data_IF_325701889912
#
_entry.id   IF_325701889912
#
_cell.length_a   1.000
_cell.length_b   1.000
_cell.length_c   1.000
_cell.angle_alpha   90.00
_cell.angle_beta   90.00
_cell.angle_gamma   90.00
#
_symmetry.space_group_name_H-M   'P 1'
#
loop_
_entity.id
_entity.type
_entity.pdbx_description
1 polymer ?
#
# COMPACT_ATOMS: atom_id res chain seq x y z
N UNK A 1 30.58 -5.30 3.09
CA UNK A 1 29.44 -4.90 3.45
C UNK A 1 28.95 -3.58 3.19
N UNK A 2 29.38 -2.31 3.62
CA UNK A 2 29.18 -1.32 3.24
C UNK A 2 27.92 -0.78 1.93
N UNK A 3 28.51 -1.39 0.53
CA UNK A 3 28.05 -1.36 -0.89
C UNK A 3 26.57 -1.46 -0.22
N UNK A 4 26.13 -3.34 0.22
CA UNK A 4 24.47 -3.20 0.29
C UNK A 4 23.77 -2.40 0.78
N UNK A 5 24.24 -1.94 2.33
CA UNK A 5 23.90 -1.00 2.88
C UNK A 5 23.33 0.41 2.18
N UNK A 6 24.40 0.96 1.63
CA UNK A 6 24.17 2.31 1.01
C UNK A 6 23.02 2.05 -0.35
N UNK A 7 23.00 0.93 -0.67
CA UNK A 7 22.27 1.03 -2.06
C UNK A 7 20.22 0.69 -1.25
N UNK A 8 20.35 -0.30 -0.40
CA UNK A 8 19.83 -0.35 0.63
C UNK A 8 19.08 1.56 1.02
N UNK A 9 19.51 2.26 1.51
CA UNK A 9 19.53 2.98 2.12
C UNK A 9 18.71 4.05 0.77
N UNK A 10 19.91 4.11 0.12
CA UNK A 10 19.54 5.17 -1.12
C UNK A 10 18.32 4.94 -1.74
N UNK A 11 17.62 3.26 -2.08
CA UNK A 11 16.39 3.32 -2.61
C UNK A 11 15.21 3.54 -1.71
N UNK A 12 15.58 3.53 -0.18
CA UNK A 12 14.54 4.03 0.94
C UNK A 12 14.34 5.31 0.91
N UNK A 13 15.63 6.09 0.76
CA UNK A 13 15.24 7.09 0.99
C UNK A 13 14.31 8.11 -0.76
N UNK A 14 14.68 7.61 -1.56
CA UNK A 14 14.25 7.92 -2.94
C UNK A 14 12.69 7.70 -3.03
N UNK A 15 12.43 6.60 -2.79
CA UNK A 15 11.18 6.16 -2.63
C UNK A 15 10.13 6.93 -1.14
N UNK A 16 11.19 6.77 0.13
CA UNK A 16 10.07 7.80 0.52
C UNK A 16 9.75 9.76 0.11
N UNK A 17 10.79 9.66 -0.46
CA UNK A 17 10.75 11.34 -1.24
C UNK A 17 9.72 11.31 -2.49
N UNK A 18 9.32 10.15 -3.05
CA UNK A 18 8.63 10.36 -4.62
C UNK A 18 7.13 9.90 -3.97
N UNK A 19 7.14 9.15 -2.80
CA UNK A 19 5.77 9.41 -2.01
C UNK A 19 5.51 10.87 -1.30
N UNK A 20 6.42 11.50 -0.40
CA UNK A 20 5.87 12.51 -0.29
C UNK A 20 5.71 13.87 -1.25
N UNK A 21 6.37 13.64 -2.25
CA UNK A 21 6.06 14.80 -3.04
C UNK A 21 4.97 14.23 -4.11
N UNK A 22 4.22 13.43 -3.71
CA UNK A 22 3.01 12.51 -4.55
C UNK A 22 2.12 13.10 -3.79
N UNK A 23 2.25 12.62 -2.27
CA UNK A 23 0.77 12.90 -1.05
C UNK A 23 1.35 13.92 -0.07
N UNK A 24 1.60 14.98 -0.59
CA UNK A 24 2.39 16.34 0.07
C UNK A 24 1.19 16.70 1.42
N UNK A 25 -0.19 16.02 1.95
CA UNK A 25 -0.71 16.81 2.69
C UNK A 25 -1.39 14.99 3.06
N UNK A 26 -0.72 14.38 3.31
CA UNK A 26 -1.18 13.08 3.91
C UNK A 26 -0.10 13.04 5.27
N UNK A 27 0.02 12.28 5.98
CA UNK A 27 0.21 11.95 7.41
C UNK A 27 2.40 11.71 7.03
N UNK A 28 2.61 12.74 7.32
CA UNK A 28 4.46 12.40 7.69
C UNK A 28 5.00 11.11 8.22
N UNK A 29 4.35 10.60 9.07
CA UNK A 29 4.85 9.45 9.30
C UNK A 29 4.52 8.47 8.62
N UNK A 30 3.80 8.16 7.57
CA UNK A 30 3.21 7.09 6.49
C UNK A 30 4.29 7.22 5.37
N UNK A 31 5.27 8.55 5.03
CA UNK A 31 5.63 8.30 3.75
C UNK A 31 7.34 7.63 4.41
N UNK A 32 7.98 7.39 4.89
CA UNK A 32 8.92 6.30 5.89
C UNK A 32 8.26 4.70 5.57
N UNK A 33 6.76 4.48 6.38
CA UNK A 33 5.90 3.30 6.16
C UNK A 33 6.12 2.33 4.90
N UNK A 34 5.09 3.55 3.98
CA UNK A 34 5.10 3.68 2.87
C UNK A 34 6.94 2.98 1.97
N UNK A 35 7.03 4.01 2.12
CA UNK A 35 9.21 3.25 1.45
C UNK A 35 9.71 2.31 2.04
N UNK A 36 8.98 1.74 3.23
CA UNK A 36 9.55 0.64 3.48
C UNK A 36 9.14 -0.43 2.57
N UNK A 37 7.96 -0.49 2.55
CA UNK A 37 7.13 -1.16 1.27
C UNK A 37 7.83 -1.28 0.07
N UNK A 38 8.37 -0.74 -0.78
CA UNK A 38 8.55 -0.37 -1.96
C UNK A 38 10.23 -1.17 -1.95
N UNK A 39 10.89 -0.73 -0.78
CA UNK A 39 12.08 -0.89 -0.15
C UNK A 39 12.44 -2.68 -0.42
N UNK A 40 11.02 -3.30 0.48
CA UNK A 40 11.41 -4.60 0.73
C UNK A 40 10.85 -5.33 -0.61
N UNK A 41 10.45 -4.54 -1.26
CA UNK A 41 10.03 -5.41 -2.61
C UNK A 41 11.13 -5.30 -3.66
N UNK A 42 12.02 -4.46 -3.12
CA UNK A 42 13.35 -4.16 -4.77
C UNK A 42 12.66 -3.43 -5.68
N UNK A 43 11.66 -2.72 -4.90
CA UNK A 43 10.92 -1.52 -6.22
C UNK A 43 11.15 0.11 -6.56
N UNK A 44 11.50 0.43 -7.12
CA UNK A 44 11.17 2.18 -6.85
C UNK A 44 9.97 2.71 -6.81
N UNK A 45 9.94 3.30 -5.98
CA UNK A 45 8.42 4.07 -6.51
C UNK A 45 8.00 4.96 -7.51
N UNK A 46 6.42 4.76 -8.36
CA UNK A 46 6.30 5.69 -9.37
C UNK A 46 5.40 6.59 -9.50
N UNK A 47 5.86 8.09 -9.64
CA UNK A 47 4.37 8.82 -9.03
C UNK A 47 2.78 8.64 -9.86
N UNK A 48 3.24 8.31 -11.20
CA UNK A 48 1.94 8.02 -11.65
C UNK A 48 1.40 6.83 -11.62
N UNK A 49 2.00 6.24 -11.16
CA UNK A 49 1.27 4.28 -10.77
C UNK A 49 0.89 4.42 -9.05
N UNK A 50 1.41 5.30 -8.06
CA UNK A 50 0.81 5.23 -7.03
C UNK A 50 -0.60 6.25 -7.58
N UNK A 51 -0.29 7.42 -8.23
CA UNK A 51 -2.08 8.09 -8.39
C UNK A 51 -2.61 7.50 -9.18
N UNK A 52 -2.66 6.58 -9.89
CA UNK A 52 -3.29 5.65 -10.70
C UNK A 52 -3.71 4.27 -9.49
N UNK A 53 -3.03 4.02 -8.63
CA UNK A 53 -3.76 3.10 -7.44
C UNK A 53 -4.15 3.73 -6.53
N UNK A 54 -4.19 5.03 -6.11
CA UNK A 54 -5.05 5.81 -5.01
C UNK A 54 -6.31 5.89 -5.97
N UNK A 55 -6.71 6.41 -6.81
CA UNK A 55 -7.58 6.42 -7.88
C UNK A 55 -8.46 4.86 -8.28
N UNK A 56 -8.01 4.27 -8.93
CA UNK A 56 -8.46 2.51 -8.36
C UNK A 56 -9.25 2.17 -6.84
N UNK A 57 -8.27 2.64 -5.89
CA UNK A 57 -8.57 2.91 -4.56
C UNK A 57 -10.11 3.12 -4.92
N UNK A 58 -9.63 4.46 -4.62
CA UNK A 58 -11.27 5.92 -4.56
C UNK A 58 -12.46 4.89 -5.16
N UNK A 59 -12.38 4.19 -6.28
CA UNK A 59 -13.22 3.75 -7.22
C UNK A 59 -14.56 2.97 -6.76
N UNK A 60 -13.23 1.84 -6.27
CA UNK A 60 -14.16 0.64 -5.68
C UNK A 60 -14.39 0.80 -4.06
N UNK A 61 -13.44 1.27 -2.99
CA UNK A 61 -14.07 1.22 -1.92
C UNK A 61 -14.92 2.99 -1.64
N UNK A 62 -15.55 3.46 -3.02
CA UNK A 62 -16.76 4.84 -2.48
C UNK A 62 -17.89 4.44 -1.05
N UNK A 63 -18.28 3.18 -0.71
CA UNK A 63 -18.28 3.12 0.37
C UNK A 63 -18.34 2.49 1.45
N UNK A 64 -16.72 2.03 1.60
CA UNK A 64 -16.23 1.37 2.89
C UNK A 64 -15.41 2.22 3.21
N UNK A 65 -15.87 3.29 4.48
CA UNK A 65 -15.64 4.13 5.46
C UNK A 65 -14.23 3.87 5.89
N UNK A 66 -13.13 2.41 5.89
CA UNK A 66 -12.99 1.95 6.91
C UNK A 66 -11.35 1.97 5.71
N UNK A 67 -11.30 2.00 4.93
CA UNK A 67 -10.36 2.33 3.91
C UNK A 67 -9.90 3.62 3.81
N UNK A 68 -10.31 4.73 4.50
CA UNK A 68 -10.17 5.95 4.95
C UNK A 68 -9.55 6.22 6.00
N UNK A 69 -8.01 7.20 6.30
CA UNK A 69 -7.61 6.76 7.08
C UNK A 69 -6.05 6.57 7.12
N UNK A 70 -5.20 6.20 7.82
CA UNK A 70 -4.09 6.19 7.75
C UNK A 70 -3.37 4.62 6.68
N UNK A 71 -3.59 3.77 7.17
CA UNK A 71 -4.03 2.56 6.59
C UNK A 71 -4.19 2.31 5.15
N UNK A 72 -5.18 4.08 4.30
CA UNK A 72 -5.08 4.50 2.92
C UNK A 72 -3.60 4.10 2.61
N UNK A 73 -2.65 5.39 2.61
CA UNK A 73 -1.36 5.31 2.12
C UNK A 73 -0.69 4.19 1.69
N UNK A 74 -0.81 2.96 2.73
CA UNK A 74 0.29 1.59 3.10
C UNK A 74 -0.74 0.92 2.07
N UNK A 75 -2.12 1.23 1.98
CA UNK A 75 -2.81 -0.03 1.00
C UNK A 75 -2.23 0.31 -0.50
N UNK A 76 -2.21 1.87 -0.96
CA UNK A 76 -2.31 2.59 -2.47
C UNK A 76 -0.78 1.75 -2.68
N UNK A 77 0.68 1.75 -1.74
CA UNK A 77 1.26 1.69 -1.62
C UNK A 77 1.63 0.15 -2.24
N UNK A 78 1.27 -0.60 -1.30
CA UNK A 78 1.09 -2.15 -1.38
C UNK A 78 0.02 -2.54 -2.88
N UNK A 79 -0.54 -2.16 -3.57
CA UNK A 79 -0.92 -1.75 -4.61
C UNK A 79 -0.17 -1.53 -6.01
N UNK A 80 0.84 -0.13 -5.68
CA UNK A 80 1.20 0.13 -6.62
C UNK A 80 2.81 -0.93 -6.42
N UNK A 81 3.26 -1.91 -5.57
CA UNK A 81 3.93 -2.98 -5.74
C UNK A 81 3.55 -4.62 -6.72
N UNK A 82 2.24 -4.25 -7.06
CA UNK A 82 1.39 -5.09 -8.09
C UNK A 82 1.98 -4.77 -9.51
N UNK A 83 1.93 -6.20 -10.23
CA UNK A 83 1.62 -6.15 -11.48
C UNK A 83 0.39 -5.91 -12.01
N UNK A 84 -0.48 -5.75 -11.33
CA UNK A 84 -1.91 -6.08 -11.38
C UNK A 84 -2.62 -5.32 -9.96
N UNK A 85 -2.76 -4.45 -10.05
CA UNK A 85 -3.29 -3.59 -8.87
C UNK A 85 -4.90 -3.73 -8.90
N UNK A 86 -5.83 -4.18 -9.77
CA UNK A 86 -7.10 -4.20 -9.88
C UNK A 86 -7.33 -5.73 -9.55
N UNK A 87 -6.84 -6.35 -9.77
CA UNK A 87 -6.95 -8.01 -9.15
C UNK A 87 -6.28 -7.77 -7.84
N UNK A 88 -5.34 -7.52 -7.59
CA UNK A 88 -4.98 -7.41 -5.95
C UNK A 88 -5.82 -6.63 -4.98
N UNK A 89 -6.67 -5.47 -6.24
CA UNK A 89 -7.99 -4.62 -4.61
C UNK A 89 -9.03 -5.49 -4.71
N UNK A 90 -8.96 -6.40 -5.71
CA UNK A 90 -10.85 -7.24 -5.97
C UNK A 90 -10.22 -8.89 -5.07
N UNK A 91 -9.32 -9.10 -4.75
CA UNK A 91 -8.78 -10.72 -4.05
C UNK A 91 -8.89 -10.06 -2.48
N UNK A 92 -8.50 -8.54 -2.34
CA UNK A 92 -8.04 -8.10 -0.77
C UNK A 92 -9.36 -7.65 -0.43
N UNK A 93 -10.71 -7.54 -1.62
CA UNK A 93 -12.03 -6.76 -0.80
C UNK A 93 -12.74 -8.18 -0.62
N UNK A 94 -12.43 -9.43 -1.34
CA UNK A 94 -13.07 -10.40 -1.42
C UNK A 94 -12.91 -11.25 0.35
N UNK A 95 -11.51 -11.51 0.36
CA UNK A 95 -10.93 -11.63 1.61
C UNK A 95 -11.54 -10.66 2.66
N UNK A 96 -11.38 -9.49 2.86
CA UNK A 96 -11.80 -8.50 3.57
C UNK A 96 -13.94 -8.53 3.87
N UNK A 97 -14.18 -9.01 2.78
CA UNK A 97 -15.71 -9.72 2.90
C UNK A 97 -16.06 -10.76 4.29
N UNK A 98 -14.85 -11.80 3.66
CA UNK A 98 -15.13 -12.58 4.35
C UNK A 98 -14.29 -12.52 6.37
N UNK A 99 -13.36 -11.61 6.37
CA UNK A 99 -13.13 -11.41 7.88
C UNK A 99 -13.94 -10.49 8.60
N UNK A 100 -14.76 -9.66 7.83
CA UNK A 100 -15.34 -8.82 8.57
C UNK A 100 -16.51 -9.82 9.36
N UNK A 101 -17.07 -11.17 8.67
CA UNK A 101 -18.17 -11.53 9.14
C UNK A 101 -17.78 -11.84 10.52
N UNK A 102 -16.56 -12.52 11.17
CA UNK A 102 -16.24 -12.68 12.53
C UNK A 102 -15.59 -11.71 13.63
N UNK A 103 -14.77 -11.00 12.25
CA UNK A 103 -13.87 -9.60 12.96
C UNK A 103 -14.72 -8.07 13.11
N UNK A 104 -14.82 -6.99 13.85
CA UNK A 104 -15.19 -5.67 13.97
C UNK A 104 -14.42 -4.62 12.63
N UNK A 105 -15.02 -4.33 12.51
CA UNK A 105 -14.78 -2.88 11.48
C UNK A 105 -13.75 -2.00 11.63
N UNK A 106 -12.52 -2.34 11.33
CA UNK A 106 -11.50 -1.24 11.64
C UNK A 106 -10.52 -0.91 10.41
N UNK A 107 -9.57 -0.33 10.45
CA UNK A 107 -8.38 0.01 9.02
C UNK A 107 -7.43 -1.21 9.66
N UNK A 108 -7.29 -1.62 10.35
CA UNK A 108 -6.30 -3.09 10.56
C UNK A 108 -7.09 -4.20 10.06
N UNK A 109 -7.83 -4.10 9.68
CA UNK A 109 -9.02 -5.20 8.93
C UNK A 109 -8.81 -4.78 7.56
N UNK A 110 -8.17 -4.11 6.96
CA UNK A 110 -7.99 -3.47 5.49
C UNK A 110 -6.88 -3.66 5.38
N UNK A 111 -5.65 -3.55 6.40
CA UNK A 111 -4.24 -4.16 6.58
C UNK A 111 -4.12 -5.76 6.75
N UNK A 112 -4.70 -6.14 6.85
CA UNK A 112 -4.92 -7.99 7.53
C UNK A 112 -5.40 -8.52 6.10
N UNK A 113 -6.57 -7.66 5.54
CA UNK A 113 -7.14 -8.24 3.86
C UNK A 113 -6.25 -8.55 3.19
N UNK A 114 -5.39 -7.28 2.68
CA UNK A 114 -4.22 -6.96 1.78
C UNK A 114 -2.71 -7.74 2.04
N UNK A 115 -2.40 -8.19 2.74
CA UNK A 115 -1.30 -8.82 3.53
C UNK A 115 -1.93 -10.27 3.19
N UNK A 116 -3.07 -10.39 3.46
CA UNK A 116 -3.66 -11.95 3.03
C UNK A 116 -3.76 -12.22 1.82
N UNK A 117 -4.04 -11.38 0.86
CA UNK A 117 -4.17 -11.27 -0.97
C UNK A 117 -2.81 -11.56 -0.74
N UNK A 118 -1.53 -11.26 -0.81
CA UNK A 118 -0.36 -12.11 -1.08
C UNK A 118 -0.07 -13.44 -0.77
N UNK A 119 -0.29 -13.39 0.44
CA UNK A 119 0.01 -14.88 0.91
C UNK A 119 -1.22 -16.20 0.64
N UNK A 120 -1.90 -15.17 0.14
CA UNK A 120 -2.93 -16.52 -0.58
C UNK A 120 -2.60 -16.51 -2.11
N UNK A 121 -1.33 -16.29 -2.52
CA UNK A 121 -1.32 -15.80 -4.18
C UNK A 121 0.08 -16.44 -4.73
N UNK A 122 0.44 -17.71 -3.82
CA UNK A 122 1.54 -18.62 -4.37
C UNK A 122 0.58 -19.63 -4.82
#
# INVERSE_FOLDING_TARGET
>A
MKQPLDILCKNFIENRDIIKETFKWESSYMFPVCASIFTDKEICAEKEKLVNCNQILKENIGFFSNFKGHSKLATVSILATSNNPEEKLKKTLEIYNVLRKDFNRSEYLVLGAIILADLVGE
#
